data_IF_300206930971
#
_entry.id   IF_300206930971
#
_cell.length_a   1.000
_cell.length_b   1.000
_cell.length_c   1.000
_cell.angle_alpha   90.00
_cell.angle_beta   90.00
_cell.angle_gamma   90.00
#
_symmetry.space_group_name_H-M   'P 1'
#
loop_
_entity.id
_entity.type
_entity.pdbx_description
1 polymer ?
#
# COMPACT_ATOMS: atom_id res chain seq x y z
N UNK A 1 -14.86 -54.58 44.62
CA UNK A 1 -14.20 -53.04 45.20
C UNK A 1 -12.92 -53.10 45.13
N UNK A 2 -11.93 -53.57 45.10
CA UNK A 2 -10.46 -53.76 44.86
C UNK A 2 -10.48 -53.49 43.48
N UNK A 3 -11.16 -54.06 42.55
CA UNK A 3 -10.76 -54.44 41.09
C UNK A 3 -11.30 -53.67 40.65
N UNK A 4 -12.72 -52.78 41.04
CA UNK A 4 -13.11 -51.74 40.18
C UNK A 4 -12.43 -50.57 40.17
N UNK A 5 -11.88 -49.89 41.30
CA UNK A 5 -10.67 -49.13 41.56
C UNK A 5 -9.61 -48.74 40.47
N UNK A 6 -8.97 -50.18 40.57
CA UNK A 6 -8.08 -50.41 39.06
C UNK A 6 -8.39 -49.96 38.00
N UNK A 7 -9.39 -50.46 37.38
CA UNK A 7 -10.11 -50.28 36.47
C UNK A 7 -10.46 -48.68 35.96
N UNK A 8 -10.64 -48.14 36.85
CA UNK A 8 -11.07 -46.79 36.52
C UNK A 8 -9.98 -45.73 37.17
N UNK A 9 -8.63 -46.39 37.44
CA UNK A 9 -7.58 -45.78 36.97
C UNK A 9 -6.76 -45.71 35.79
N UNK A 10 -6.83 -47.17 35.69
CA UNK A 10 -6.40 -47.67 33.94
C UNK A 10 -7.14 -46.88 33.16
N UNK A 11 -8.62 -46.56 33.12
CA UNK A 11 -9.25 -46.30 31.88
C UNK A 11 -8.87 -44.54 31.87
N UNK A 12 -8.92 -44.42 33.25
CA UNK A 12 -8.57 -42.29 33.41
C UNK A 12 -7.37 -42.23 32.68
N UNK A 13 -5.94 -42.60 32.99
CA UNK A 13 -4.93 -43.13 32.50
C UNK A 13 -5.24 -43.08 30.52
N UNK A 14 -5.62 -43.79 30.57
CA UNK A 14 -6.42 -44.04 28.69
C UNK A 14 -6.48 -42.68 27.78
N UNK A 15 -7.35 -42.34 28.98
CA UNK A 15 -8.02 -41.07 28.33
C UNK A 15 -7.36 -40.12 28.34
N UNK A 16 -6.59 -39.92 29.56
CA UNK A 16 -5.60 -38.81 29.77
C UNK A 16 -4.23 -38.28 28.45
N UNK A 17 -3.75 -39.82 28.16
CA UNK A 17 -3.12 -40.15 27.38
C UNK A 17 -3.52 -39.82 25.65
N UNK A 18 -4.86 -40.21 25.50
CA UNK A 18 -5.88 -39.84 24.15
C UNK A 18 -5.79 -37.88 24.03
N UNK A 19 -6.05 -37.66 25.10
CA UNK A 19 -6.32 -36.16 25.52
C UNK A 19 -5.18 -35.44 24.83
N UNK A 20 -3.60 -35.76 25.50
CA UNK A 20 -2.59 -35.37 25.29
C UNK A 20 -2.24 -35.73 23.86
N UNK A 21 -2.18 -36.91 23.15
CA UNK A 21 -2.06 -36.92 21.70
C UNK A 21 -2.80 -36.16 20.92
N UNK A 22 -3.99 -35.89 20.81
CA UNK A 22 -4.85 -34.69 20.01
C UNK A 22 -4.32 -33.34 20.26
N UNK A 23 -4.40 -32.93 21.38
CA UNK A 23 -3.51 -31.66 22.47
C UNK A 23 -2.15 -31.34 21.07
N UNK A 24 -1.29 -32.25 21.56
CA UNK A 24 -0.11 -32.15 20.33
C UNK A 24 -0.26 -32.49 18.85
N UNK A 25 -1.50 -32.92 18.48
CA UNK A 25 -1.45 -32.83 17.00
C UNK A 25 -2.16 -31.75 16.34
N UNK A 26 -2.96 -31.39 17.31
CA UNK A 26 -3.43 -29.57 16.98
C UNK A 26 -2.85 -28.92 17.08
N UNK A 27 -1.78 -28.59 18.01
CA UNK A 27 -0.88 -28.07 17.93
C UNK A 27 0.27 -27.70 16.83
N UNK A 28 0.43 -29.14 16.39
CA UNK A 28 1.20 -29.22 15.25
C UNK A 28 0.70 -28.89 14.08
N UNK A 29 -0.77 -28.83 13.53
CA UNK A 29 -1.53 -28.89 12.66
C UNK A 29 -1.68 -27.07 12.37
N UNK A 30 -2.03 -26.45 13.30
CA UNK A 30 -2.22 -24.81 13.90
C UNK A 30 -0.63 -24.38 13.75
N UNK A 31 0.41 -24.96 14.06
CA UNK A 31 1.47 -24.18 13.79
C UNK A 31 1.98 -24.62 12.22
N UNK A 32 1.87 -25.43 11.66
CA UNK A 32 1.88 -25.68 10.09
C UNK A 32 1.36 -24.45 9.27
N UNK A 33 -0.03 -24.80 9.59
CA UNK A 33 -0.87 -23.51 9.12
C UNK A 33 -0.29 -21.99 9.11
N UNK A 34 -0.10 -21.83 10.19
CA UNK A 34 0.91 -20.67 10.92
C UNK A 34 2.12 -20.52 10.04
N UNK A 35 2.78 -21.58 10.04
CA UNK A 35 4.50 -20.90 9.28
C UNK A 35 3.97 -20.90 8.00
N UNK A 36 2.97 -21.61 7.22
CA UNK A 36 2.62 -21.41 5.60
C UNK A 36 1.88 -20.09 5.60
N UNK A 37 1.25 -19.55 6.66
CA UNK A 37 0.52 -18.24 5.92
C UNK A 37 1.80 -16.96 6.66
N UNK A 38 2.68 -17.84 7.25
CA UNK A 38 3.48 -16.44 7.58
C UNK A 38 4.78 -16.65 6.35
N UNK A 39 4.86 -17.74 6.09
CA UNK A 39 5.62 -17.22 4.32
C UNK A 39 4.92 -16.91 3.01
N UNK A 40 3.61 -17.25 2.81
CA UNK A 40 2.77 -16.20 1.92
C UNK A 40 2.56 -14.77 2.45
N UNK A 41 2.64 -14.29 3.59
CA UNK A 41 2.33 -13.14 3.62
C UNK A 41 4.38 -12.47 3.82
N UNK A 42 5.30 -13.36 3.73
CA UNK A 42 6.60 -12.69 4.03
C UNK A 42 6.42 -12.19 2.49
N UNK A 43 6.37 -13.28 1.52
CA UNK A 43 6.54 -13.28 0.40
C UNK A 43 5.47 -12.23 -0.60
N UNK A 44 4.53 -11.50 0.15
CA UNK A 44 3.65 -10.84 -0.68
C UNK A 44 4.01 -9.57 -0.06
N UNK A 45 4.53 -9.10 1.21
CA UNK A 45 5.44 -7.67 1.89
C UNK A 45 6.36 -7.51 1.09
N UNK A 46 6.98 -8.72 0.73
CA UNK A 46 8.88 -8.82 0.57
C UNK A 46 8.45 -8.04 -1.46
N UNK A 47 7.30 -8.64 -1.77
CA UNK A 47 7.03 -8.81 -3.40
C UNK A 47 6.81 -6.94 -3.36
N UNK A 48 5.95 -6.39 -2.85
CA UNK A 48 5.56 -5.26 -3.00
C UNK A 48 7.15 -4.36 -2.08
N UNK A 49 7.75 -4.78 -1.78
CA UNK A 49 9.26 -3.71 -1.19
C UNK A 49 9.87 -4.74 -2.46
N UNK A 50 10.59 -5.47 -2.84
CA UNK A 50 11.69 -5.69 -3.92
C UNK A 50 10.86 -4.54 -4.48
N UNK A 51 9.71 -4.86 -5.45
CA UNK A 51 9.10 -3.54 -6.65
C UNK A 51 9.50 -2.04 -6.26
N UNK A 52 9.42 -2.02 -4.72
CA UNK A 52 10.03 -0.08 -4.57
C UNK A 52 11.63 -0.02 -5.02
N UNK A 53 12.03 -1.21 -4.68
CA UNK A 53 14.18 -1.10 -4.38
C UNK A 53 14.01 -1.25 -5.73
N UNK A 54 13.50 -2.17 -6.46
CA UNK A 54 13.53 -1.95 -8.26
C UNK A 54 13.27 -0.42 -9.21
N UNK A 55 12.46 -0.16 -8.84
CA UNK A 55 12.30 1.17 -9.30
C UNK A 55 12.96 2.34 -8.72
N UNK A 56 13.65 2.20 -7.57
CA UNK A 56 15.12 2.78 -6.75
C UNK A 56 16.14 2.58 -7.56
N UNK A 57 16.39 1.34 -8.22
CA UNK A 57 17.41 0.92 -8.97
C UNK A 57 17.51 1.33 -10.69
N UNK A 58 15.90 1.13 -11.10
CA UNK A 58 15.77 1.54 -12.88
C UNK A 58 15.95 3.27 -12.83
N UNK A 59 15.71 4.21 -11.89
CA UNK A 59 15.85 5.65 -11.49
C UNK A 59 17.57 5.78 -11.43
N UNK A 60 18.18 5.05 -10.67
CA UNK A 60 20.07 5.09 -10.35
C UNK A 60 20.48 5.07 -11.64
N UNK A 61 20.06 3.81 -12.64
CA UNK A 61 20.76 3.06 -13.59
C UNK A 61 19.74 3.90 -14.90
N UNK A 62 19.29 5.52 -15.01
CA UNK A 62 19.24 6.33 -16.07
C UNK A 62 19.89 7.14 -16.05
N UNK A 63 20.48 8.03 -14.92
CA UNK A 63 21.64 8.28 -15.45
C UNK A 63 22.90 7.64 -15.55
N UNK A 64 23.04 7.15 -15.66
CA UNK A 64 24.32 6.57 -16.45
C UNK A 64 25.01 6.50 -17.64
N UNK A 65 24.27 7.64 -18.49
CA UNK A 65 24.73 7.80 -19.78
C UNK A 65 24.31 9.53 -20.56
N UNK A 66 25.02 10.46 -20.08
CA UNK A 66 25.51 11.24 -21.18
C UNK A 66 26.35 11.99 -19.77
N UNK A 67 27.41 11.73 -20.33
CA UNK A 67 28.62 13.18 -19.99
C UNK A 67 29.02 13.84 -20.96
N UNK A 68 29.19 14.78 -21.41
CA UNK A 68 29.46 16.40 -20.38
C UNK A 68 28.77 17.48 -21.21
N UNK A 69 28.17 18.33 -20.28
CA UNK A 69 29.09 20.16 -20.17
C UNK A 69 28.21 20.27 -19.36
N UNK A 70 29.14 21.19 -18.12
CA UNK A 70 28.41 22.03 -17.13
C UNK A 70 27.73 21.89 -16.18
N UNK A 71 27.99 21.37 -15.36
CA UNK A 71 28.10 22.06 -14.07
C UNK A 71 27.16 21.72 -13.05
N UNK A 72 27.70 20.26 -11.99
CA UNK A 72 27.20 20.21 -10.39
C UNK A 72 25.93 20.79 -10.23
N UNK A 73 24.79 19.93 -10.44
CA UNK A 73 24.07 20.37 -9.35
C UNK A 73 23.46 18.68 -8.67
N UNK A 74 24.08 18.06 -7.85
CA UNK A 74 23.83 17.04 -6.52
C UNK A 74 22.45 17.74 -5.96
N UNK A 75 21.76 16.76 -6.08
CA UNK A 75 20.57 16.86 -5.71
C UNK A 75 20.90 17.01 -3.55
N UNK A 76 20.86 18.20 -3.59
CA UNK A 76 20.62 18.67 -1.84
C UNK A 76 19.20 18.41 -1.42
N UNK A 77 19.02 17.50 -0.88
CA UNK A 77 17.79 16.99 -0.48
C UNK A 77 17.18 18.14 0.75
N UNK A 78 18.80 18.26 1.38
CA UNK A 78 18.46 20.13 2.54
C UNK A 78 17.25 21.25 1.41
N UNK A 79 17.79 21.30 0.49
CA UNK A 79 17.55 22.65 -0.06
C UNK A 79 16.06 22.85 -0.27
N UNK A 80 15.28 21.77 -0.38
CA UNK A 80 13.86 21.64 -1.21
C UNK A 80 12.97 21.42 0.75
N UNK A 81 13.83 21.29 2.19
CA UNK A 81 12.78 21.76 2.88
C UNK A 81 13.19 23.01 3.30
N UNK A 82 14.11 23.90 2.73
CA UNK A 82 13.93 25.62 3.59
C UNK A 82 13.35 26.42 2.34
N UNK A 83 12.63 25.75 1.82
CA UNK A 83 11.67 26.59 0.70
C UNK A 83 10.12 26.41 1.01
N UNK A 84 10.05 25.99 1.84
CA UNK A 84 8.62 25.41 2.74
C UNK A 84 8.22 26.41 3.99
N UNK A 85 9.22 28.02 3.65
CA UNK A 85 8.46 29.24 4.47
C UNK A 85 8.12 30.25 3.48
N UNK A 86 7.13 30.33 3.06
CA UNK A 86 5.85 31.46 2.89
C UNK A 86 5.26 31.37 1.79
N UNK A 87 3.94 30.89 2.50
CA UNK A 87 3.25 31.87 1.59
C UNK A 87 0.95 31.44 2.03
N UNK A 88 1.16 32.17 2.89
CA UNK A 88 -1.00 32.22 3.22
C UNK A 88 -1.00 32.36 1.87
N UNK A 89 -2.29 31.12 1.94
CA UNK A 89 -4.07 31.47 1.91
C UNK A 89 -5.16 30.93 2.01
N UNK A 90 -5.40 30.68 3.11
CA UNK A 90 -6.61 30.28 3.46
C UNK A 90 -7.74 30.66 1.66
N UNK A 91 -9.09 29.50 1.73
CA UNK A 91 -10.23 29.71 1.96
C UNK A 91 -10.78 28.28 1.62
N UNK A 92 -11.35 27.91 2.39
CA UNK A 92 -12.70 27.17 2.55
C UNK A 92 -14.03 27.33 1.57
N UNK A 93 -14.39 26.49 0.75
CA UNK A 93 -15.23 26.44 -0.30
C UNK A 93 -16.01 24.98 -0.02
N UNK A 94 -17.02 24.92 0.82
CA UNK A 94 -18.18 23.82 0.88
C UNK A 94 -18.77 23.81 -0.42
N UNK A 95 -18.84 22.41 -1.56
CA UNK A 95 -20.10 22.68 -2.26
C UNK A 95 -20.12 21.00 -2.99
N UNK A 96 -20.28 20.25 -2.49
CA UNK A 96 -21.97 19.45 -3.29
C UNK A 96 -22.05 19.10 -4.43
N UNK A 97 -22.63 18.01 -4.37
CA UNK A 97 -22.63 16.93 -5.23
C UNK A 97 -23.03 17.48 -7.44
N UNK A 98 -22.56 16.59 -7.63
CA UNK A 98 -23.14 16.03 -9.27
C UNK A 98 -22.51 16.90 -10.04
N UNK A 99 -22.80 15.82 -11.27
CA UNK A 99 -22.60 16.40 -13.18
C UNK A 99 -20.80 16.72 -13.18
N UNK A 100 -21.03 15.50 -14.65
CA UNK A 100 -19.93 15.67 -15.73
C UNK A 100 -19.35 16.75 -16.02
N UNK A 101 -17.80 17.44 -15.51
CA UNK A 101 -17.03 18.46 -16.37
C UNK A 101 -16.15 18.21 -17.02
N UNK A 102 -16.24 18.28 -18.41
CA UNK A 102 -15.12 17.92 -19.62
C UNK A 102 -13.92 19.07 -19.19
N UNK A 103 -12.84 18.14 -18.43
CA UNK A 103 -11.84 18.93 -17.91
C UNK A 103 -10.84 19.46 -18.74
N UNK A 104 -10.75 20.11 -19.26
CA UNK A 104 -9.42 20.98 -20.16
C UNK A 104 -8.09 21.23 -19.87
N UNK A 105 -7.13 20.24 -20.13
CA UNK A 105 -5.67 19.73 -19.68
C UNK A 105 -5.11 20.69 -18.89
N UNK A 106 -5.27 22.12 -18.88
CA UNK A 106 -4.69 23.18 -18.19
C UNK A 106 -5.32 23.44 -16.58
N UNK A 107 -6.10 23.02 -16.14
CA UNK A 107 -6.03 23.52 -14.73
C UNK A 107 -6.56 22.44 -13.99
N UNK A 108 -6.13 21.25 -14.22
CA UNK A 108 -6.25 19.57 -13.20
C UNK A 108 -5.42 20.00 -11.66
N UNK A 109 -6.24 20.77 -10.96
CA UNK A 109 -5.59 20.88 -9.65
C UNK A 109 -6.25 19.13 -8.68
N UNK A 110 -5.24 19.12 -8.39
CA UNK A 110 -5.28 17.74 -7.34
C UNK A 110 -5.88 18.12 -6.36
N UNK A 111 -7.31 17.57 -6.42
CA UNK A 111 -7.72 17.46 -5.26
C UNK A 111 -8.51 16.70 -3.89
N UNK A 112 -8.66 16.94 -3.05
CA UNK A 112 -8.64 15.78 -1.82
C UNK A 112 -9.97 15.06 -2.20
N UNK A 113 -9.49 13.52 -2.21
CA UNK A 113 -11.03 12.77 -1.99
C UNK A 113 -11.37 12.22 -0.66
N UNK A 114 -12.43 12.60 -0.22
CA UNK A 114 -12.65 12.37 1.41
C UNK A 114 -13.36 10.90 1.16
N UNK A 115 -12.53 10.33 2.16
CA UNK A 115 -13.00 8.87 2.73
C UNK A 115 -14.42 8.80 3.54
N UNK A 116 -14.93 7.85 2.97
CA UNK A 116 -16.16 7.41 3.86
C UNK A 116 -16.19 6.70 5.33
N UNK A 117 -16.17 7.79 6.36
CA UNK A 117 -16.16 7.30 7.71
C UNK A 117 -17.09 6.26 8.08
N UNK A 118 -17.85 5.95 7.47
CA UNK A 118 -19.20 4.70 7.99
C UNK A 118 -18.12 3.47 7.66
N UNK A 119 -17.17 3.55 7.15
CA UNK A 119 -17.21 2.39 5.83
C UNK A 119 -16.27 1.30 7.47
N UNK A 120 -16.47 -0.14 6.90
CA UNK A 120 -15.87 -0.72 7.79
C UNK A 120 -13.98 -1.36 7.03
N UNK A 121 -13.99 -0.57 6.03
CA UNK A 121 -12.99 -1.14 5.41
C UNK A 121 -11.64 0.86 5.76
N UNK A 122 -10.44 0.00 6.09
CA UNK A 122 -9.45 1.55 5.71
C UNK A 122 -9.68 1.91 5.45
N UNK A 123 -9.41 1.75 4.06
CA UNK A 123 -8.66 2.70 2.78
C UNK A 123 -10.12 3.40 2.06
N UNK A 124 -11.32 2.51 2.61
CA UNK A 124 -12.49 3.93 2.21
C UNK A 124 -13.00 4.88 3.35
N UNK A 125 -12.29 4.73 4.58
CA UNK A 125 -12.08 5.66 5.37
C UNK A 125 -11.16 7.05 5.03
N UNK A 126 -10.20 6.59 4.15
CA UNK A 126 -8.73 7.36 4.29
C UNK A 126 -8.90 8.17 3.10
N UNK A 127 -8.71 9.74 3.32
CA UNK A 127 -8.66 10.99 2.01
C UNK A 127 -7.60 10.28 1.45
N UNK A 128 -7.66 10.71 0.06
CA UNK A 128 -6.96 10.12 -0.97
C UNK A 128 -7.41 11.56 -2.23
N UNK A 129 -5.56 12.02 -2.83
CA UNK A 129 -5.94 12.24 -4.33
C UNK A 129 -6.38 12.24 -5.32
N UNK A 130 -6.85 13.05 -6.25
CA UNK A 130 -7.26 12.83 -7.49
C UNK A 130 -6.34 12.84 -8.56
N UNK A 131 -6.57 12.38 -9.86
CA UNK A 131 -5.39 12.95 -11.25
C UNK A 131 -4.03 12.64 -10.74
N UNK A 132 -3.92 11.41 -10.44
CA UNK A 132 -2.63 10.07 -10.45
C UNK A 132 -2.01 10.05 -11.67
N UNK A 133 -2.77 10.16 -12.31
CA UNK A 133 -2.34 9.74 -13.86
C UNK A 133 -1.60 10.86 -14.68
N UNK A 134 -1.64 11.88 -14.39
CA UNK A 134 -2.16 13.38 -15.05
C UNK A 134 -1.50 14.70 -14.55
N UNK A 135 -1.24 14.68 -13.34
CA UNK A 135 -0.49 15.33 -12.61
C UNK A 135 -0.11 15.43 -11.63
N UNK A 136 1.32 16.01 -11.65
CA UNK A 136 2.55 15.74 -10.65
C UNK A 136 2.35 16.29 -9.35
N UNK A 137 2.34 16.02 -8.48
CA UNK A 137 1.98 15.70 -6.85
C UNK A 137 3.61 17.13 -6.28
N UNK A 138 2.94 17.28 -5.08
CA UNK A 138 4.17 18.08 -4.16
C UNK A 138 4.18 17.65 -2.93
N UNK A 139 5.28 18.19 -2.18
CA UNK A 139 4.99 17.59 -0.69
C UNK A 139 3.66 17.82 -0.16
N UNK A 140 3.37 18.77 -0.22
CA UNK A 140 2.24 19.53 0.46
C UNK A 140 1.08 18.82 0.49
N UNK A 141 0.31 18.67 -0.90
CA UNK A 141 -0.11 17.67 -1.13
C UNK A 141 -0.18 16.41 -0.64
N UNK A 142 1.04 15.91 -0.25
CA UNK A 142 1.12 14.28 0.21
C UNK A 142 0.69 15.01 2.15
N UNK A 143 1.22 16.09 2.16
CA UNK A 143 0.94 16.43 3.79
C UNK A 143 -0.24 16.30 4.54
N UNK A 144 -1.23 16.35 3.81
CA UNK A 144 -2.59 16.16 4.45
C UNK A 144 -3.24 14.83 4.66
N UNK A 145 -2.63 13.89 3.99
CA UNK A 145 -2.83 12.77 3.72
C UNK A 145 -2.53 11.97 4.74
N UNK A 146 -2.89 10.89 5.72
CA UNK A 146 -2.35 9.55 6.62
C UNK A 146 -1.56 8.84 5.85
N UNK A 147 -1.14 7.65 6.20
CA UNK A 147 -0.84 6.60 5.75
C UNK A 147 -1.18 5.50 5.16
N UNK A 148 -2.70 5.51 5.30
CA UNK A 148 -3.77 4.79 4.46
C UNK A 148 -3.86 5.42 3.23
N UNK A 149 -4.29 7.15 2.95
CA UNK A 149 -4.56 7.86 2.00
C UNK A 149 -3.32 7.93 1.20
N UNK A 150 -1.94 8.54 1.62
CA UNK A 150 -0.61 7.85 0.88
C UNK A 150 -0.54 6.29 0.00
N UNK A 151 -1.38 5.51 0.82
CA UNK A 151 -1.12 3.74 0.45
C UNK A 151 -2.21 3.49 -1.28
N UNK A 152 -3.70 4.21 -0.59
CA UNK A 152 -4.17 4.34 -1.81
C UNK A 152 -4.34 5.06 -2.78
N UNK A 153 -3.99 6.04 -2.43
CA UNK A 153 -3.11 7.10 -3.69
C UNK A 153 -2.15 6.73 -4.35
N UNK A 154 -0.98 6.36 -4.03
CA UNK A 154 -0.34 5.13 -5.18
C UNK A 154 -0.60 4.12 -5.87
N UNK A 155 -1.35 3.36 -5.31
CA UNK A 155 -1.94 1.54 -5.31
C UNK A 155 -2.94 2.31 -6.17
N UNK A 156 -3.56 3.93 -6.30
CA UNK A 156 -4.36 4.00 -7.65
C UNK A 156 -3.89 4.13 -9.56
N UNK A 157 -2.98 4.48 -8.77
CA UNK A 157 -1.62 4.46 -10.24
C UNK A 157 -1.54 2.74 -11.01
N UNK A 158 -1.22 2.21 -10.38
CA UNK A 158 -1.19 0.76 -9.87
C UNK A 158 -2.51 0.33 -10.98
N UNK A 159 -3.70 0.52 -10.10
CA UNK A 159 -5.00 0.32 -10.29
C UNK A 159 -5.38 0.61 -11.87
N UNK A 160 -5.18 1.96 -12.25
CA UNK A 160 -5.71 2.21 -13.58
C UNK A 160 -4.98 0.98 -14.31
N UNK A 161 -4.35 0.48 -14.39
CA UNK A 161 -3.31 0.11 -15.20
C UNK A 161 -3.71 -1.59 -15.00
N UNK A 162 -4.83 -1.94 -14.46
CA UNK A 162 -5.34 -3.09 -13.81
C UNK A 162 -4.56 -4.17 -13.29
N UNK A 163 -3.61 -3.67 -12.26
CA UNK A 163 -2.93 -4.45 -11.25
C UNK A 163 -4.05 -4.78 -10.37
N UNK A 164 -3.58 -6.42 -10.07
CA UNK A 164 -4.31 -6.91 -8.73
C UNK A 164 -3.21 -6.83 -7.69
N UNK A 165 -4.31 -6.68 -6.74
CA UNK A 165 -3.43 -6.51 -5.12
C UNK A 165 -3.49 -7.68 -4.48
N UNK A 166 -3.04 -8.08 -3.76
CA UNK A 166 -2.32 -9.33 -2.39
C UNK A 166 -3.19 -8.90 -0.87
N UNK A 167 -2.96 -7.49 -0.93
CA UNK A 167 -3.07 -6.55 0.43
C UNK A 167 -5.19 -6.87 0.30
N UNK A 168 -5.68 -7.74 1.31
CA UNK A 168 -7.17 -7.95 1.58
C UNK A 168 -8.02 -6.78 1.22
N UNK A 169 -7.84 -5.71 2.08
CA UNK A 169 -8.24 -4.56 2.37
C UNK A 169 -8.52 -3.79 0.99
N UNK A 170 -7.21 -3.33 0.72
CA UNK A 170 -7.02 -2.41 -0.60
C UNK A 170 -7.62 -3.22 -1.90
N UNK A 171 -7.76 -4.93 -2.00
CA UNK A 171 -8.53 -5.23 -3.24
C UNK A 171 -9.49 -5.74 -3.29
N UNK A 172 -10.29 -5.21 -2.09
CA UNK A 172 -11.63 -4.91 -1.85
C UNK A 172 -11.94 -3.54 -2.45
N UNK A 173 -11.35 -2.43 -1.70
CA UNK A 173 -11.53 -1.17 -2.01
C UNK A 173 -11.40 -0.91 -3.36
N UNK A 174 -10.57 -0.99 -4.18
CA UNK A 174 -10.44 -1.16 -5.13
C UNK A 174 -11.46 -1.88 -6.38
N UNK A 175 -12.11 -3.13 -6.30
CA UNK A 175 -12.85 -3.58 -6.43
C UNK A 175 -14.27 -3.19 -6.45
N UNK A 176 -14.61 -2.14 -5.61
CA UNK A 176 -15.82 -1.22 -6.04
C UNK A 176 -15.84 -0.45 -6.21
N UNK A 177 -14.59 -0.04 -7.31
CA UNK A 177 -14.29 0.87 -8.02
C UNK A 177 -14.86 0.58 -9.56
N UNK A 178 -16.26 1.82 -9.78
CA UNK A 178 -16.57 1.14 -11.29
C UNK A 178 -15.49 1.27 -12.43
N UNK A 179 -14.59 2.35 -12.33
CA UNK A 179 -13.67 2.49 -13.47
C UNK A 179 -12.08 1.02 -13.01
N UNK A 180 -12.27 0.25 -11.95
CA UNK A 180 -11.21 -0.94 -12.07
C UNK A 180 -11.62 -1.71 -12.51
N UNK A 181 -10.73 -2.35 -13.69
CA UNK A 181 -10.55 -3.55 -14.24
C UNK A 181 -9.44 -4.70 -13.68
N UNK A 182 -9.71 -5.46 -13.21
CA UNK A 182 -8.68 -6.66 -12.62
C UNK A 182 -7.99 -7.45 -13.60
N UNK A 183 -6.74 -6.84 -14.28
CA UNK A 183 -6.28 -7.83 -15.61
C UNK A 183 -5.05 -8.70 -15.18
N UNK A 184 -3.99 -8.40 -14.54
CA UNK A 184 -2.67 -7.91 -13.88
C UNK A 184 -2.12 -8.87 -12.89
N UNK A 185 -1.67 -9.89 -12.44
CA UNK A 185 -1.34 -10.56 -11.00
C UNK A 185 -0.35 -9.77 -10.60
N UNK A 186 -0.58 -9.16 -9.06
CA UNK A 186 1.13 -8.66 -8.45
C UNK A 186 2.04 -8.28 -9.02
N UNK A 187 2.50 -10.02 -9.02
CA UNK A 187 3.85 -10.21 -9.14
C UNK A 187 4.56 -10.34 -10.70
N UNK A 188 2.92 -10.14 -11.55
CA UNK A 188 3.04 -9.87 -13.16
C UNK A 188 3.47 -8.80 -13.84
N UNK A 189 2.96 -7.64 -12.71
CA UNK A 189 2.76 -6.30 -13.04
C UNK A 189 4.31 -5.80 -13.60
N UNK A 190 4.31 -5.49 -14.79
CA UNK A 190 5.17 -4.57 -15.30
C UNK A 190 5.17 -2.82 -15.00
N UNK A 191 5.87 -2.23 -14.81
CA UNK A 191 6.17 -0.70 -14.30
C UNK A 191 6.96 0.06 -15.37
N UNK A 192 7.39 -0.68 -16.11
CA UNK A 192 7.64 -0.26 -17.43
C UNK A 192 6.21 0.75 -18.42
N UNK A 193 4.90 0.20 -18.04
CA UNK A 193 3.78 0.69 -18.67
C UNK A 193 3.60 2.04 -18.13
N UNK A 194 4.24 2.47 -16.94
CA UNK A 194 4.05 3.78 -16.10
C UNK A 194 4.08 5.02 -17.17
N UNK A 195 3.61 5.75 -16.95
CA UNK A 195 3.84 7.23 -17.82
C UNK A 195 4.65 8.39 -16.85
N UNK A 196 5.79 9.18 -17.49
CA UNK A 196 6.26 10.00 -16.42
C UNK A 196 5.71 10.41 -15.38
N UNK A 197 4.94 11.55 -15.51
CA UNK A 197 3.88 11.70 -14.32
C UNK A 197 3.47 10.55 -12.95
N UNK A 198 3.18 9.34 -13.45
CA UNK A 198 2.84 8.51 -12.82
C UNK A 198 4.12 7.76 -11.92
N UNK A 199 5.11 7.71 -12.73
CA UNK A 199 6.35 7.13 -11.97
C UNK A 199 7.20 8.10 -11.41
N UNK A 200 6.66 9.40 -11.28
CA UNK A 200 7.23 11.07 -10.56
C UNK A 200 6.35 10.43 -9.13
N UNK A 201 4.73 10.72 -9.33
CA UNK A 201 4.04 10.14 -8.33
C UNK A 201 4.20 9.21 -7.26
N UNK A 202 4.38 7.98 -7.86
CA UNK A 202 4.94 7.01 -7.49
C UNK A 202 6.13 6.80 -6.45
N UNK A 203 7.25 7.25 -6.86
CA UNK A 203 8.11 7.39 -5.91
C UNK A 203 8.53 8.71 -5.43
N UNK A 204 8.06 9.73 -5.65
CA UNK A 204 7.77 10.87 -4.39
C UNK A 204 6.59 10.53 -3.23
N UNK A 205 5.58 9.62 -3.21
CA UNK A 205 4.94 8.83 -2.74
C UNK A 205 5.97 8.08 -1.52
N UNK A 206 6.39 7.23 -2.17
CA UNK A 206 7.18 6.25 -1.65
C UNK A 206 7.59 6.52 -0.81
N UNK A 207 8.64 7.73 -1.02
CA UNK A 207 9.84 8.51 -0.41
C UNK A 207 9.47 8.88 0.53
N UNK A 208 8.43 9.62 0.74
CA UNK A 208 7.76 10.22 1.95
C UNK A 208 6.93 9.25 2.88
N UNK A 209 6.37 8.45 2.42
CA UNK A 209 6.27 7.24 3.39
C UNK A 209 7.21 6.52 3.88
N UNK A 210 8.22 6.65 3.66
CA UNK A 210 9.37 5.96 4.69
C UNK A 210 9.86 6.98 5.38
N UNK A 211 9.62 8.24 4.73
CA UNK A 211 10.37 9.10 6.12
C UNK A 211 9.33 9.59 7.00
N UNK A 212 7.91 9.29 7.00
CA UNK A 212 6.72 9.22 7.90
C UNK A 212 6.58 7.81 8.88
N UNK A 213 7.03 6.70 7.87
CA UNK A 213 6.96 5.27 8.47
C UNK A 213 8.37 4.91 9.47
N UNK A 214 9.20 5.83 8.96
CA UNK A 214 10.68 5.76 10.13
C UNK A 214 10.69 6.47 11.10
N UNK A 215 9.54 6.98 11.76
CA UNK A 215 9.61 7.82 12.67
C UNK A 215 8.55 6.72 14.08
#
# INVERSE_FOLDING_TARGET
MRSDEQRYKTIGLMIFTAIIIFSVVGIVIIGFKMVKKNEEAKLVAAADTEYMKKQKQDIESQEGSQEEKSTEESLNIEEFLDSATDSDKNTNAVADSDSDTEVSEADARVYLIQGNEKSSNRYEKADHLSYTTVTKYTLQDLSILDSYGLKITRNEIFARHGRMFNDQELQEYFKRQQWYVPQIAANDFDTSCLNEVEKYNVNLISVYEEQIGGK
#
